data_IF_778093226702
#
_entry.id   IF_778093226702
#
_cell.length_a   1.000
_cell.length_b   1.000
_cell.length_c   1.000
_cell.angle_alpha   90.00
_cell.angle_beta   90.00
_cell.angle_gamma   90.00
#
_symmetry.space_group_name_H-M   'P 1'
#
loop_
_entity.id
_entity.type
_entity.pdbx_description
1 polymer ?
#
# COMPACT_ATOMS: atom_id res chain seq x y z
N UNK A 1 -4.27 41.40 20.34
CA UNK A 1 -6.10 41.89 20.40
C UNK A 1 -6.64 40.55 20.36
N UNK A 2 -7.15 39.61 21.40
CA UNK A 2 -8.23 39.78 22.55
C UNK A 2 -9.12 39.58 21.21
N UNK A 3 -10.31 38.66 21.34
CA UNK A 3 -10.61 37.53 22.81
C UNK A 3 -12.06 36.87 21.73
N UNK A 4 -11.78 35.53 22.53
CA UNK A 4 -13.39 35.07 23.20
C UNK A 4 -14.17 35.46 22.57
N UNK A 5 -15.09 33.96 22.29
CA UNK A 5 -16.47 33.83 22.59
C UNK A 5 -16.19 31.77 22.38
N UNK A 6 -16.77 31.37 23.29
CA UNK A 6 -17.12 31.10 24.36
C UNK A 6 -18.66 30.33 24.26
N UNK A 7 -19.01 29.27 24.75
CA UNK A 7 -20.25 28.82 25.34
C UNK A 7 -21.73 28.77 24.70
N UNK A 8 -22.65 27.82 24.35
CA UNK A 8 -23.71 27.27 25.29
C UNK A 8 -24.03 26.24 25.11
N UNK A 9 -23.88 25.61 26.16
CA UNK A 9 -24.61 24.44 26.85
C UNK A 9 -25.91 24.13 26.90
N UNK A 10 -27.06 23.28 26.59
CA UNK A 10 -28.15 23.11 27.01
C UNK A 10 -28.45 21.17 26.94
N UNK A 11 -28.51 20.37 28.18
CA UNK A 11 -28.73 19.13 28.10
C UNK A 11 -30.57 19.43 28.59
N UNK A 12 -30.98 18.36 28.16
CA UNK A 12 -32.36 18.41 28.30
C UNK A 12 -32.40 16.87 28.62
N UNK A 13 -32.45 15.85 29.97
CA UNK A 13 -33.19 14.74 30.77
C UNK A 13 -34.81 14.84 30.77
N UNK A 14 -35.40 13.92 30.64
CA UNK A 14 -36.44 13.29 30.93
C UNK A 14 -36.51 12.13 30.92
N UNK A 15 -36.51 11.60 32.37
CA UNK A 15 -37.27 10.77 32.97
C UNK A 15 -38.55 10.75 32.69
N UNK A 16 -39.39 9.46 32.54
CA UNK A 16 -40.54 9.33 33.43
C UNK A 16 -40.49 7.72 33.55
N UNK A 17 -40.53 7.35 35.34
CA UNK A 17 -41.11 6.00 36.14
C UNK A 17 -42.71 6.51 36.06
N UNK A 18 -43.17 5.23 35.93
CA UNK A 18 -44.17 5.36 36.78
C UNK A 18 -44.95 3.62 36.60
N UNK A 19 -45.01 2.71 37.29
CA UNK A 19 -45.31 2.47 38.51
C UNK A 19 -46.35 1.05 38.76
N UNK A 20 -46.29 0.11 38.97
CA UNK A 20 -47.17 -0.28 40.21
C UNK A 20 -48.58 -0.99 39.82
N UNK A 21 -48.82 -2.11 39.96
CA UNK A 21 -50.14 -2.79 40.36
C UNK A 21 -50.52 -4.33 40.38
N UNK A 22 -49.84 -4.70 41.27
CA UNK A 22 -50.51 -6.07 41.67
C UNK A 22 -51.49 -6.86 41.67
N UNK A 23 -51.84 -8.12 41.67
CA UNK A 23 -52.28 -9.15 42.13
C UNK A 23 -52.68 -10.48 41.69
N UNK A 24 -51.86 -11.47 42.44
CA UNK A 24 -52.40 -13.04 42.32
C UNK A 24 -53.58 -13.62 43.04
N UNK A 25 -53.90 -14.95 43.00
CA UNK A 25 -53.66 -15.96 41.77
C UNK A 25 -55.27 -16.73 41.97
N UNK A 26 -55.07 -17.69 40.91
CA UNK A 26 -55.90 -18.82 40.94
C UNK A 26 -55.60 -19.85 40.21
N UNK A 27 -55.77 -21.11 40.30
CA UNK A 27 -55.29 -22.25 39.51
C UNK A 27 -56.28 -22.63 38.85
N UNK A 28 -56.10 -23.37 38.16
CA UNK A 28 -56.64 -24.69 37.60
C UNK A 28 -56.45 -25.40 35.89
N UNK A 29 -55.56 -26.48 36.02
CA UNK A 29 -55.79 -27.21 35.02
C UNK A 29 -55.28 -27.26 33.38
N UNK A 30 -54.27 -27.74 32.69
CA UNK A 30 -54.43 -28.67 31.38
C UNK A 30 -55.43 -29.36 31.04
N UNK A 31 -55.69 -30.08 30.31
CA UNK A 31 -53.82 -30.76 29.05
C UNK A 31 -54.15 -30.30 28.02
N UNK A 32 -53.12 -30.65 27.52
CA UNK A 32 -52.62 -30.66 26.24
C UNK A 32 -53.63 -30.71 24.47
N UNK A 33 -52.52 -30.62 23.59
CA UNK A 33 -52.33 -30.54 22.29
C UNK A 33 -51.12 -29.69 21.72
N UNK A 34 -49.84 -30.73 21.87
CA UNK A 34 -48.95 -30.52 20.83
C UNK A 34 -49.05 -29.24 19.35
N UNK A 35 -48.69 -28.10 19.25
CA UNK A 35 -48.74 -27.44 18.24
C UNK A 35 -47.19 -27.08 17.53
N UNK A 36 -46.17 -28.10 17.14
CA UNK A 36 -45.17 -27.49 16.69
C UNK A 36 -45.58 -26.16 15.87
N UNK A 37 -45.02 -25.40 16.29
CA UNK A 37 -44.50 -24.03 15.87
C UNK A 37 -43.25 -24.16 14.91
N UNK A 38 -43.39 -24.06 13.75
CA UNK A 38 -42.35 -23.69 13.02
C UNK A 38 -41.56 -22.20 13.40
N UNK A 39 -40.47 -22.44 13.84
CA UNK A 39 -39.26 -21.06 14.00
C UNK A 39 -39.44 -20.23 12.58
N UNK A 40 -39.85 -19.11 12.64
CA UNK A 40 -39.50 -18.13 11.77
C UNK A 40 -38.15 -18.39 11.10
N UNK A 41 -38.13 -19.22 10.00
CA UNK A 41 -36.94 -18.68 9.19
C UNK A 41 -35.94 -17.69 9.58
N UNK A 42 -35.03 -17.23 10.11
CA UNK A 42 -34.07 -16.35 10.31
C UNK A 42 -33.83 -15.44 8.88
N UNK A 43 -34.25 -14.38 8.59
CA UNK A 43 -33.76 -13.79 7.16
C UNK A 43 -32.81 -13.28 7.40
N UNK A 44 -31.70 -13.50 6.73
CA UNK A 44 -30.57 -13.49 6.48
C UNK A 44 -30.44 -12.07 6.15
N UNK A 45 -30.45 -10.96 7.05
CA UNK A 45 -29.68 -9.62 6.87
C UNK A 45 -28.90 -9.25 5.39
N UNK A 46 -29.22 -8.39 4.35
CA UNK A 46 -28.85 -8.51 3.25
C UNK A 46 -26.92 -8.31 3.62
N UNK A 47 -26.10 -9.27 3.42
CA UNK A 47 -24.58 -8.77 3.53
C UNK A 47 -24.02 -7.61 3.16
N UNK A 48 -23.84 -6.77 4.01
CA UNK A 48 -22.97 -5.35 3.63
C UNK A 48 -22.46 -5.57 2.28
N UNK A 49 -22.41 -4.89 1.34
CA UNK A 49 -21.42 -5.19 0.41
C UNK A 49 -19.72 -5.30 0.39
N UNK A 50 -19.58 -5.95 -0.06
CA UNK A 50 -17.85 -6.32 0.49
C UNK A 50 -16.86 -5.24 -0.12
N UNK A 51 -16.22 -4.87 0.83
CA UNK A 51 -15.33 -3.77 0.65
C UNK A 51 -13.71 -3.97 -0.52
N UNK A 52 -14.01 -3.46 -1.93
CA UNK A 52 -13.31 -3.13 -2.49
C UNK A 52 -11.84 -2.70 -2.60
N UNK A 53 -10.88 -3.43 -1.92
CA UNK A 53 -9.77 -2.62 -2.28
C UNK A 53 -9.23 -1.73 -3.25
N UNK A 54 -8.52 -0.90 -2.30
CA UNK A 54 -7.58 0.25 -3.23
C UNK A 54 -6.06 -0.11 -3.14
N UNK A 55 -5.25 -0.82 -4.64
CA UNK A 55 -4.42 -0.91 -3.84
C UNK A 55 -2.81 -0.56 -4.95
N UNK A 56 -2.37 0.82 -4.72
CA UNK A 56 -1.32 1.57 -5.52
C UNK A 56 -0.07 0.73 -6.39
N UNK A 57 0.23 1.21 -6.94
CA UNK A 57 1.57 0.59 -7.52
C UNK A 57 2.17 1.29 -8.57
N UNK A 58 3.42 1.45 -8.84
CA UNK A 58 4.40 2.16 -9.39
C UNK A 58 3.47 1.86 -11.03
N UNK A 59 4.35 2.95 -12.10
CA UNK A 59 3.96 2.82 -13.52
C UNK A 59 5.01 1.67 -14.00
N UNK A 60 5.87 1.47 -13.71
CA UNK A 60 6.90 1.33 -14.74
C UNK A 60 7.52 0.29 -13.96
N UNK A 61 8.23 -0.83 -13.36
CA UNK A 61 9.21 -1.44 -12.66
C UNK A 61 9.59 -2.77 -13.08
N UNK A 62 9.90 -2.75 -14.24
CA UNK A 62 9.77 -4.13 -15.11
C UNK A 62 10.76 -5.31 -14.32
N UNK A 63 10.98 -6.69 -14.02
CA UNK A 63 9.56 -7.39 -14.39
C UNK A 63 8.18 -7.47 -13.51
N UNK A 64 8.52 -6.41 -12.31
CA UNK A 64 7.17 -5.86 -10.88
C UNK A 64 5.60 -6.16 -11.48
N UNK A 65 5.96 -4.76 -12.11
CA UNK A 65 4.90 -4.15 -12.87
C UNK A 65 4.86 -3.21 -14.29
N UNK A 66 3.99 -2.91 -15.42
CA UNK A 66 4.22 -2.48 -16.26
C UNK A 66 3.40 -2.61 -17.28
N UNK A 67 3.41 -1.72 -18.39
CA UNK A 67 2.54 -1.57 -19.29
C UNK A 67 2.94 -2.65 -20.28
N UNK A 68 2.31 -3.21 -20.60
CA UNK A 68 3.13 -4.26 -22.16
C UNK A 68 2.16 -3.44 -23.49
N UNK A 69 3.07 -4.43 -24.60
CA UNK A 69 2.92 -3.80 -25.70
C UNK A 69 1.57 -3.59 -26.38
N UNK A 70 0.55 -4.25 -25.78
CA UNK A 70 -0.72 -4.74 -26.02
C UNK A 70 -1.61 -3.65 -25.06
N UNK A 71 -1.00 -2.71 -24.42
CA UNK A 71 -1.71 -1.76 -23.33
C UNK A 71 -2.27 -2.42 -22.16
N UNK A 72 -1.86 -3.84 -22.10
CA UNK A 72 -2.51 -4.49 -20.46
C UNK A 72 -1.41 -3.50 -19.32
N UNK A 73 -1.51 -3.93 -17.86
CA UNK A 73 -0.76 -3.37 -17.03
C UNK A 73 -0.56 -5.15 -16.37
N UNK A 74 0.91 -5.15 -16.22
CA UNK A 74 1.22 -7.20 -16.07
C UNK A 74 2.36 -6.33 -15.61
N UNK A 75 2.77 -7.83 -14.96
CA UNK A 75 4.11 -8.29 -14.09
C UNK A 75 3.85 -9.09 -12.75
N UNK A 76 5.06 -9.52 -12.01
CA UNK A 76 5.25 -10.61 -11.31
C UNK A 76 3.95 -10.07 -9.83
N UNK A 77 3.65 -8.83 -9.95
CA UNK A 77 3.38 -8.05 -8.86
C UNK A 77 1.53 -7.84 -9.06
N UNK A 78 1.31 -7.97 -10.20
CA UNK A 78 -0.01 -8.04 -11.16
C UNK A 78 -0.64 -9.51 -10.74
N UNK A 79 0.33 -10.39 -10.87
CA UNK A 79 -0.10 -11.72 -10.79
C UNK A 79 0.09 -11.89 -9.58
N UNK A 80 0.70 -11.88 -8.46
CA UNK A 80 0.14 -12.11 -7.17
C UNK A 80 -0.73 -11.56 -6.47
N UNK A 81 -0.83 -10.52 -6.86
CA UNK A 81 -1.93 -9.47 -6.27
C UNK A 81 -3.24 -10.62 -6.96
N UNK A 82 -3.43 -10.60 -8.10
CA UNK A 82 -4.36 -11.21 -8.07
C UNK A 82 -4.84 -12.48 -7.65
N UNK A 83 -3.36 -13.71 -7.56
CA UNK A 83 -3.68 -14.50 -6.63
C UNK A 83 -3.70 -14.82 -5.41
N UNK A 84 -3.40 -13.65 -4.57
CA UNK A 84 -4.14 -13.76 -3.59
C UNK A 84 -5.35 -13.13 -3.21
N UNK A 85 -6.09 -12.15 -4.26
CA UNK A 85 -7.49 -11.72 -4.23
C UNK A 85 -8.15 -12.98 -4.21
N UNK A 86 -8.20 -13.94 -5.31
CA UNK A 86 -8.76 -14.54 -5.57
C UNK A 86 -8.65 -16.20 -4.51
N UNK A 87 -7.96 -16.19 -4.04
CA UNK A 87 -7.14 -17.19 -3.01
C UNK A 87 -7.98 -16.84 -1.41
N UNK A 88 -7.84 -15.73 -1.45
CA UNK A 88 -8.51 -14.82 0.00
C UNK A 88 -10.03 -14.33 0.04
N UNK A 89 -10.28 -14.49 -1.55
CA UNK A 89 -12.37 -13.68 -1.57
C UNK A 89 -12.64 -12.77 -1.37
N UNK A 90 -11.15 -11.72 -2.36
CA UNK A 90 -11.49 -10.41 -2.06
C UNK A 90 -11.63 -9.36 -3.03
N UNK A 91 -12.11 -8.17 -3.34
CA UNK A 91 -12.23 -7.46 -4.57
C UNK A 91 -11.27 -6.81 -4.20
N UNK A 92 -10.43 -5.97 -5.94
CA UNK A 92 -9.67 -5.01 -5.51
C UNK A 92 -9.79 -4.13 -6.72
N UNK A 93 -8.93 -2.77 -6.58
CA UNK A 93 -8.89 -1.94 -7.85
C UNK A 93 -7.24 -1.83 -8.12
N UNK A 94 -6.31 -2.24 -9.03
CA UNK A 94 -5.26 -1.85 -8.56
C UNK A 94 -4.72 -0.30 -9.82
N UNK A 95 -4.24 0.12 -8.68
CA UNK A 95 -4.38 1.78 -9.86
C UNK A 95 -2.50 2.27 -9.98
N UNK A 96 -2.58 2.13 -10.73
CA UNK A 96 -0.64 2.28 -12.03
C UNK A 96 -0.86 3.57 -11.49
N UNK A 97 0.20 4.57 -10.08
CA UNK A 97 0.34 6.25 -10.26
C UNK A 97 1.67 6.67 -10.11
N UNK A 98 2.92 5.34 -10.49
CA UNK A 98 3.72 6.09 -9.84
C UNK A 98 4.31 5.75 -8.99
N UNK A 99 5.93 5.84 -8.06
CA UNK A 99 6.68 5.10 -6.80
C UNK A 99 5.56 5.94 -5.73
N UNK A 100 6.34 7.53 -6.01
CA UNK A 100 6.07 8.50 -5.53
C UNK A 100 4.61 8.71 -4.96
N UNK A 101 3.85 8.65 -6.09
CA UNK A 101 2.62 9.21 -5.69
C UNK A 101 1.71 7.66 -5.35
N UNK A 102 2.07 6.39 -5.08
CA UNK A 102 1.87 5.50 -4.71
C UNK A 102 1.96 5.45 -3.08
N UNK A 103 2.79 5.82 -2.70
CA UNK A 103 3.66 5.81 -1.42
C UNK A 103 2.46 7.14 -0.57
N UNK A 104 2.69 8.39 -1.06
CA UNK A 104 1.42 9.46 -0.90
C UNK A 104 0.19 9.25 -0.57
N UNK A 105 -0.34 8.60 -1.62
CA UNK A 105 -2.04 7.76 -1.62
C UNK A 105 -2.40 6.87 -0.41
N UNK A 106 -1.09 5.97 -0.25
CA UNK A 106 -1.13 4.68 1.03
C UNK A 106 -1.05 6.02 2.56
N UNK A 107 -0.47 7.10 2.16
CA UNK A 107 -0.13 7.94 3.92
C UNK A 107 -1.55 8.92 3.53
N UNK A 108 -1.98 9.21 2.54
CA UNK A 108 -3.15 9.89 2.56
C UNK A 108 -4.30 9.19 3.20
N UNK A 109 -4.43 7.47 2.78
CA UNK A 109 -5.19 6.90 3.34
C UNK A 109 -5.96 6.87 1.77
N UNK A 110 -6.26 7.05 1.13
CA UNK A 110 -6.36 7.27 -0.80
C UNK A 110 -6.34 6.00 -1.05
N UNK A 111 -4.91 5.27 -0.54
CA UNK A 111 -5.12 3.89 -1.04
C UNK A 111 -5.24 2.44 0.03
N UNK A 112 -5.27 1.28 0.06
CA UNK A 112 -5.39 0.69 1.40
C UNK A 112 -4.18 0.09 1.46
N UNK A 113 -3.41 -0.08 0.42
CA UNK A 113 -1.87 -0.53 0.28
C UNK A 113 -1.20 -0.21 -0.55
N UNK A 114 0.22 -1.01 -1.08
CA UNK A 114 0.77 -0.52 -2.74
C UNK A 114 1.75 -2.00 -2.59
N UNK A 115 1.56 -2.54 -4.12
CA UNK A 115 2.58 -3.60 -4.57
C UNK A 115 3.06 -2.93 -5.72
N UNK A 116 4.73 -3.12 -5.42
CA UNK A 116 5.44 -2.46 -6.43
C UNK A 116 6.97 -2.59 -6.20
N UNK A 117 6.63 -4.02 -6.06
CA UNK A 117 8.32 -3.84 -5.83
C UNK A 117 9.13 -4.09 -4.48
N UNK A 118 8.59 -2.99 -3.60
CA UNK A 118 8.82 -2.09 -2.23
C UNK A 118 9.52 -3.30 -1.38
N UNK A 119 11.34 -2.58 -1.36
CA UNK A 119 12.50 -3.44 -0.47
C UNK A 119 11.82 -3.23 0.83
N UNK A 120 11.83 -4.11 1.82
CA UNK A 120 11.54 -4.33 3.32
C UNK A 120 12.76 -4.38 4.14
N UNK A 121 13.00 -2.91 4.49
CA UNK A 121 14.03 -2.11 5.50
C UNK A 121 13.55 -1.75 7.07
N UNK A 122 14.19 -1.95 7.57
CA UNK A 122 14.23 -1.37 8.54
C UNK A 122 13.81 0.24 9.17
N UNK A 123 14.73 0.75 8.28
CA UNK A 123 14.12 2.22 7.94
C UNK A 123 12.36 2.95 7.96
N UNK A 124 12.40 2.03 6.73
CA UNK A 124 10.80 1.99 6.44
C UNK A 124 10.20 1.81 7.26
N UNK A 125 9.98 0.07 8.04
CA UNK A 125 9.63 -0.21 9.21
C UNK A 125 9.37 0.73 10.18
N UNK A 126 10.08 1.62 10.61
CA UNK A 126 10.49 2.53 11.74
C UNK A 126 9.64 4.03 11.17
N UNK A 127 9.92 4.13 9.90
CA UNK A 127 8.93 4.90 9.70
C UNK A 127 6.88 4.93 9.49
N UNK A 128 6.40 3.65 9.64
CA UNK A 128 5.15 3.02 10.10
C UNK A 128 4.94 2.36 8.89
N UNK A 129 5.74 1.35 7.85
CA UNK A 129 5.22 0.55 6.86
C UNK A 129 5.01 -0.90 7.72
N UNK A 130 3.78 -1.39 7.16
CA UNK A 130 3.40 -2.59 7.19
C UNK A 130 3.58 -3.35 6.01
N UNK A 131 4.34 -4.57 6.14
CA UNK A 131 4.80 -4.97 5.24
C UNK A 131 4.27 -6.91 5.10
N UNK A 132 4.05 -7.28 3.69
CA UNK A 132 3.83 -9.06 3.75
C UNK A 132 5.24 -9.45 4.41
N UNK A 133 4.97 -11.13 3.92
CA UNK A 133 6.64 -11.58 3.89
C UNK A 133 6.73 -11.50 2.57
N UNK A 134 8.22 -11.48 2.42
CA UNK A 134 9.42 -11.16 1.26
C UNK A 134 8.70 -12.42 0.14
N UNK A 135 8.33 -11.64 -0.73
CA UNK A 135 8.27 -12.70 -2.15
C UNK A 135 9.09 -13.15 -3.14
N UNK A 136 10.48 -11.61 -2.89
CA UNK A 136 11.62 -11.69 -4.26
C UNK A 136 12.73 -11.17 -3.41
N UNK A 137 13.45 -11.97 -3.51
CA UNK A 137 15.37 -11.26 -3.13
C UNK A 137 15.58 -10.69 -4.06
N UNK A 138 15.53 -9.33 -3.32
CA UNK A 138 16.76 -8.10 -4.35
C UNK A 138 18.14 -7.91 -3.63
N UNK A 139 19.18 -7.59 -4.50
CA UNK A 139 20.70 -6.55 -3.91
C UNK A 139 20.12 -5.23 -4.61
N UNK A 140 21.11 -4.78 -4.31
CA UNK A 140 21.36 -3.54 -4.91
C UNK A 140 22.73 -3.59 -5.91
N UNK A 141 22.34 -3.10 -7.10
CA UNK A 141 23.48 -3.65 -8.45
C UNK A 141 24.03 -1.84 -9.22
N UNK A 142 25.01 -2.05 -9.83
CA UNK A 142 25.03 -1.23 -10.71
C UNK A 142 25.41 -1.42 -11.51
N UNK A 143 24.19 -0.26 -12.32
CA UNK A 143 24.13 -1.04 -13.73
C UNK A 143 24.86 0.21 -14.21
N UNK A 144 25.34 -0.23 -16.06
CA UNK A 144 25.94 0.63 -16.99
C UNK A 144 26.03 0.30 -18.00
N UNK A 145 26.25 1.35 -18.96
CA UNK A 145 26.11 0.80 -20.37
C UNK A 145 27.33 -0.49 -20.77
N UNK A 146 26.45 -1.27 -21.99
CA UNK A 146 27.17 -2.44 -22.51
C UNK A 146 28.54 -2.17 -22.90
N UNK A 147 28.94 -0.99 -23.22
CA UNK A 147 30.23 -0.33 -23.47
C UNK A 147 30.77 0.63 -22.95
N UNK A 148 30.28 0.32 -21.53
CA UNK A 148 31.06 1.27 -20.39
C UNK A 148 32.61 0.92 -20.23
N UNK A 149 33.16 1.75 -19.99
CA UNK A 149 34.70 1.69 -19.37
C UNK A 149 34.69 1.39 -17.78
N UNK A 150 33.41 1.85 -17.43
CA UNK A 150 33.37 1.62 -15.73
C UNK A 150 33.29 0.10 -15.29
N UNK A 151 34.49 -0.25 -14.52
CA UNK A 151 34.81 -1.55 -13.92
C UNK A 151 34.07 -2.16 -12.15
N UNK A 152 34.19 -0.91 -12.10
CA UNK A 152 33.73 -0.68 -10.22
C UNK A 152 33.62 0.66 -10.06
N UNK A 153 32.95 0.51 -8.45
CA UNK A 153 33.02 2.24 -7.73
C UNK A 153 34.07 3.23 -7.98
N UNK A 154 35.37 3.03 -7.73
CA UNK A 154 36.30 3.43 -7.83
C UNK A 154 36.19 4.68 -9.44
N UNK A 155 35.84 3.92 -10.07
CA UNK A 155 35.87 4.73 -11.43
C UNK A 155 34.90 5.67 -11.27
N UNK A 156 33.70 5.47 -11.00
CA UNK A 156 32.60 6.97 -10.43
C UNK A 156 33.03 7.82 -10.67
N UNK A 157 34.53 8.26 -9.76
CA UNK A 157 34.53 8.83 -8.96
C UNK A 157 34.45 10.50 -9.90
N UNK A 158 34.44 11.91 -9.21
CA UNK A 158 33.89 13.28 -10.29
C UNK A 158 32.78 12.60 -11.06
N UNK A 159 32.26 11.74 -11.70
CA UNK A 159 31.16 11.41 -12.30
C UNK A 159 29.49 11.73 -11.91
N UNK A 160 28.42 11.31 -12.34
CA UNK A 160 27.05 11.41 -12.09
C UNK A 160 26.56 10.01 -12.46
N UNK A 161 25.63 10.00 -11.42
CA UNK A 161 25.26 8.33 -10.78
C UNK A 161 23.64 8.45 -10.88
N UNK A 162 22.67 7.88 -11.83
CA UNK A 162 21.54 7.58 -11.84
C UNK A 162 20.76 6.93 -10.41
N UNK A 163 19.76 7.52 -9.69
CA UNK A 163 19.20 6.68 -9.43
C UNK A 163 17.69 7.00 -9.16
N UNK A 164 16.55 6.69 -8.66
CA UNK A 164 15.00 6.60 -8.83
C UNK A 164 15.12 7.39 -7.34
N UNK A 165 14.54 8.68 -7.09
CA UNK A 165 13.76 8.87 -5.96
C UNK A 165 13.22 7.70 -5.12
N UNK A 166 13.82 8.10 -3.42
CA UNK A 166 12.55 7.53 -2.58
C UNK A 166 12.63 5.77 -2.92
N UNK A 167 14.08 5.79 -3.71
CA UNK A 167 14.07 3.82 -3.30
C UNK A 167 15.70 3.14 -3.04
N UNK A 168 15.61 2.15 -2.95
CA UNK A 168 16.76 1.75 -1.79
C UNK A 168 17.92 1.75 -2.97
N UNK A 169 17.73 1.76 -4.18
CA UNK A 169 19.10 2.24 -5.16
C UNK A 169 19.42 3.84 -5.03
N UNK A 170 18.65 4.45 -4.11
CA UNK A 170 18.93 5.47 -3.93
C UNK A 170 19.55 5.86 -2.99
N UNK A 171 18.89 5.40 -1.37
CA UNK A 171 19.53 5.03 -0.54
C UNK A 171 21.41 4.65 -0.31
N UNK A 172 21.31 3.61 -1.04
CA UNK A 172 22.45 2.22 -1.38
C UNK A 172 23.29 3.85 -2.50
N UNK A 173 23.11 4.70 -3.12
CA UNK A 173 24.37 5.34 -3.83
C UNK A 173 24.51 6.52 -2.88
N UNK A 174 23.29 6.89 -1.74
CA UNK A 174 23.58 7.99 -1.44
C UNK A 174 24.74 7.26 0.16
N UNK A 175 24.73 6.10 0.65
CA UNK A 175 25.73 5.54 1.30
C UNK A 175 27.50 5.62 0.67
N UNK A 176 27.05 5.65 -0.74
CA UNK A 176 28.44 5.24 -0.98
C UNK A 176 28.99 6.21 -1.62
N UNK A 177 28.61 8.06 -2.07
CA UNK A 177 28.93 8.92 -2.38
C UNK A 177 29.99 9.18 -2.23
N UNK A 178 30.19 9.72 -0.97
CA UNK A 178 31.01 10.09 -0.35
C UNK A 178 32.77 9.08 -0.07
N UNK A 179 32.57 8.08 -0.19
CA UNK A 179 33.61 7.06 -0.38
C UNK A 179 33.96 7.67 -1.80
N UNK A 180 33.59 7.33 -2.70
CA UNK A 180 34.01 7.38 -3.95
C UNK A 180 33.54 8.36 -5.02
N UNK A 181 33.44 9.40 -4.93
CA UNK A 181 33.28 10.54 -4.55
C UNK A 181 32.93 11.21 -6.15
N UNK A 182 31.47 10.65 -6.17
CA UNK A 182 30.42 10.70 -7.45
C UNK A 182 29.37 11.46 -6.56
N UNK A 183 28.91 12.27 -8.16
CA UNK A 183 27.48 12.90 -7.64
C UNK A 183 26.03 12.34 -8.53
N UNK A 184 25.32 12.39 -7.74
CA UNK A 184 23.54 11.72 -7.58
C UNK A 184 22.56 12.70 -8.13
N UNK A 185 22.61 11.63 -9.65
CA UNK A 185 21.19 12.52 -10.23
C UNK A 185 20.01 11.89 -9.74
N UNK A 186 19.25 12.75 -9.62
CA UNK A 186 17.40 11.96 -9.42
C UNK A 186 16.56 11.72 -10.38
N UNK A 187 15.86 10.94 -10.86
CA UNK A 187 15.17 10.36 -11.43
C UNK A 187 13.54 10.08 -11.02
N UNK A 188 12.52 10.35 -11.64
CA UNK A 188 11.13 10.15 -11.44
C UNK A 188 10.58 8.68 -11.27
N UNK A 189 11.08 7.95 -12.13
CA UNK A 189 10.94 6.47 -12.97
C UNK A 189 12.14 6.04 -13.58
N UNK A 190 12.64 4.36 -13.48
CA UNK A 190 13.39 3.46 -13.83
C UNK A 190 14.27 4.01 -15.44
N UNK A 191 12.58 4.16 -16.58
CA UNK A 191 12.96 4.59 -17.46
C UNK A 191 13.74 5.16 -18.23
N UNK A 192 13.52 6.84 -17.55
CA UNK A 192 14.27 7.84 -17.81
C UNK A 192 15.90 7.72 -17.45
N UNK A 193 15.68 7.19 -15.58
CA UNK A 193 17.11 7.03 -15.12
C UNK A 193 18.11 6.08 -16.00
N UNK A 194 17.46 4.94 -16.92
CA UNK A 194 18.23 4.15 -17.38
C UNK A 194 18.98 5.01 -19.02
N UNK A 195 17.55 5.54 -19.30
CA UNK A 195 17.77 6.80 -20.59
C UNK A 195 19.06 7.58 -20.54
N UNK A 196 19.00 8.09 -19.54
CA UNK A 196 20.12 8.87 -18.66
C UNK A 196 21.53 8.08 -19.03
N UNK A 197 21.71 6.90 -18.51
CA UNK A 197 23.41 6.36 -18.73
C UNK A 197 23.20 5.90 -20.25
N UNK A 198 22.11 5.05 -21.20
CA UNK A 198 22.35 4.90 -22.43
C UNK A 198 22.32 6.25 -23.04
N UNK A 199 21.91 7.50 -22.72
CA UNK A 199 22.80 8.22 -23.44
C UNK A 199 23.99 9.30 -23.32
N UNK A 200 24.70 8.70 -21.83
CA UNK A 200 25.52 9.00 -21.65
C UNK A 200 25.38 10.22 -20.65
N UNK A 201 23.85 10.58 -20.23
CA UNK A 201 24.03 12.02 -19.38
C UNK A 201 24.98 11.33 -17.54
N UNK A 202 24.45 10.37 -17.35
CA UNK A 202 25.20 9.31 -16.44
C UNK A 202 25.93 8.38 -16.83
N UNK A 203 26.90 7.82 -15.88
CA UNK A 203 28.00 6.76 -16.33
C UNK A 203 27.25 5.64 -15.88
N UNK A 204 26.84 5.30 -14.93
CA UNK A 204 25.92 4.30 -13.89
C UNK A 204 24.80 4.13 -13.53
N UNK A 205 23.72 3.78 -12.83
CA UNK A 205 22.66 3.81 -12.55
C UNK A 205 22.79 2.16 -11.25
N UNK A 206 21.64 2.97 -9.75
CA UNK A 206 21.66 1.92 -8.95
C UNK A 206 20.21 1.13 -9.00
N UNK A 207 20.26 0.13 -9.06
CA UNK A 207 18.49 -0.54 -8.96
C UNK A 207 18.74 -1.84 -8.47
N UNK A 208 17.72 -2.51 -8.21
CA UNK A 208 17.45 -4.04 -7.69
C UNK A 208 18.02 -4.54 -8.84
N UNK A 209 18.62 -5.88 -8.41
CA UNK A 209 18.66 -6.91 -9.13
C UNK A 209 17.15 -7.91 -9.37
#
# INVERSE_FOLDING_TARGET
>A
MKKLFALCLAAVMVLSLAACGGSKPAETQAPAAASEAAAPAATEAPAAPAKKWIVASDTVFKPFEYTDASGNFVGIDVDILAAVAADQGFDYELKSLGWDAAIAACQAGQADGMIAGASITEERKASGWIFSDGYYNATQSMTVAADSDITGFDDLKGKDVAVKTGTQGASYAESLKDQYGFNIVYFEDSPTMYQAVVGGQCVACFEDT
#
